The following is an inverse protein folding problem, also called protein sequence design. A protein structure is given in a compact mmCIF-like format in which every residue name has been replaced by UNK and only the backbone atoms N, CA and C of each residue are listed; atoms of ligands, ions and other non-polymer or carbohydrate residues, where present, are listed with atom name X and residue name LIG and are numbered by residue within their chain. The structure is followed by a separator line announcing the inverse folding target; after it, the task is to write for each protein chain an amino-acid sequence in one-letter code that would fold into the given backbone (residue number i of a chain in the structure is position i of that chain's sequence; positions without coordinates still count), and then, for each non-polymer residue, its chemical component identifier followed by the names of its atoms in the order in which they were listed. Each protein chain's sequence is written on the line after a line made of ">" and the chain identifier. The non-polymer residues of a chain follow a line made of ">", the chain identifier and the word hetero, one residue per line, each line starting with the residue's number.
data_IF_334659841578
#
_entry.id   IF_334659841578
#
_cell.length_a   1.000
_cell.length_b   1.000
_cell.length_c   1.000
_cell.angle_alpha   90.00
_cell.angle_beta   90.00
_cell.angle_gamma   90.00
#
_symmetry.space_group_name_H-M   'P 1'
#
loop_
_entity.id
_entity.type
_entity.pdbx_description
1 polymer ?
#
# COMPACT_ATOMS: atom_id res chain seq x y z
N UNK A 1 45.28 15.13 60.20
CA UNK A 1 44.34 14.01 59.27
C UNK A 1 43.61 15.03 58.88
N UNK A 2 43.22 14.60 57.79
CA UNK A 2 41.69 15.00 57.15
C UNK A 2 41.91 13.96 55.99
N UNK A 3 40.37 14.04 55.55
CA UNK A 3 39.87 12.46 55.30
C UNK A 3 39.81 12.18 53.60
N UNK A 4 40.28 10.79 53.94
CA UNK A 4 40.29 10.46 52.36
C UNK A 4 38.85 10.50 51.22
N UNK A 5 39.42 10.55 50.22
CA UNK A 5 37.63 10.83 49.04
C UNK A 5 37.28 9.45 48.58
N UNK A 6 36.10 9.66 48.51
CA UNK A 6 34.96 8.48 48.18
C UNK A 6 34.84 7.97 46.86
N UNK A 7 35.07 6.62 46.73
CA UNK A 7 35.58 6.13 45.39
C UNK A 7 33.77 5.32 44.78
N UNK A 8 33.85 6.15 43.17
CA UNK A 8 32.38 5.99 42.76
C UNK A 8 32.72 4.11 42.40
N UNK A 9 31.48 3.85 42.49
CA UNK A 9 31.51 1.92 42.26
C UNK A 9 31.06 2.44 40.90
N UNK A 10 31.56 1.65 40.16
CA UNK A 10 30.92 1.40 38.40
C UNK A 10 30.04 0.69 38.60
N UNK A 11 28.78 1.53 38.07
CA UNK A 11 27.62 0.91 37.32
C UNK A 11 27.79 -0.57 36.99
N UNK A 12 27.15 -1.61 37.68
CA UNK A 12 26.79 -2.86 37.09
C UNK A 12 25.94 -3.34 36.10
N UNK A 13 26.87 -3.56 35.08
CA UNK A 13 25.98 -3.72 32.98
C UNK A 13 25.58 -4.94 33.57
N UNK A 14 24.31 -4.91 33.56
CA UNK A 14 23.04 -6.09 33.68
C UNK A 14 23.32 -7.57 32.72
N UNK A 15 23.85 -8.32 33.10
CA UNK A 15 24.17 -9.32 31.83
C UNK A 15 22.80 -10.14 31.08
N UNK A 16 23.04 -10.15 29.82
CA UNK A 16 21.68 -10.64 28.48
C UNK A 16 21.88 -12.09 29.59
N UNK A 17 22.80 -12.80 29.89
CA UNK A 17 22.71 -14.33 29.72
C UNK A 17 23.34 -14.33 31.56
N UNK A 18 22.39 -15.22 32.26
CA UNK A 18 22.62 -15.59 33.79
C UNK A 18 23.06 -17.12 33.77
N UNK A 19 24.34 -17.81 34.52
CA UNK A 19 24.51 -18.94 34.31
C UNK A 19 23.62 -20.09 35.37
N UNK A 20 23.64 -21.24 34.51
CA UNK A 20 22.73 -22.47 35.24
C UNK A 20 22.35 -22.00 36.71
N UNK A 21 23.45 -22.37 37.34
CA UNK A 21 23.88 -22.25 38.89
C UNK A 21 23.26 -20.95 39.29
N UNK A 22 23.10 -19.64 39.06
CA UNK A 22 22.44 -18.68 39.45
C UNK A 22 20.42 -18.87 38.71
N UNK A 23 20.73 -19.58 37.72
CA UNK A 23 19.50 -19.59 37.12
C UNK A 23 18.73 -20.75 37.93
N UNK A 24 19.43 -21.69 38.44
CA UNK A 24 18.60 -22.48 39.20
C UNK A 24 18.28 -22.41 40.08
N UNK A 25 18.76 -21.25 41.02
CA UNK A 25 18.25 -20.53 42.34
C UNK A 25 17.45 -19.61 42.26
N UNK A 26 17.66 -18.88 40.74
CA UNK A 26 16.71 -17.69 40.45
C UNK A 26 17.03 -16.31 41.51
N UNK A 27 18.57 -16.56 41.26
CA UNK A 27 19.22 -15.25 42.04
C UNK A 27 20.16 -14.37 40.76
N UNK A 28 20.66 -13.35 41.16
CA UNK A 28 21.45 -12.65 40.43
C UNK A 28 22.53 -12.59 39.49
N UNK A 29 23.00 -12.82 38.55
CA UNK A 29 24.17 -13.25 37.75
C UNK A 29 24.67 -11.54 37.22
N UNK A 30 26.14 -11.74 37.01
CA UNK A 30 26.71 -10.72 37.05
C UNK A 30 27.43 -10.72 35.49
N UNK A 31 27.35 -11.89 34.94
CA UNK A 31 27.60 -12.80 33.77
C UNK A 31 29.03 -12.59 33.66
N UNK A 32 29.60 -12.85 34.13
CA UNK A 32 31.13 -12.91 34.09
C UNK A 32 31.49 -14.17 33.68
N UNK A 33 32.69 -14.24 33.02
CA UNK A 33 33.74 -15.71 32.27
C UNK A 33 34.56 -15.53 32.94
N UNK A 34 35.20 -16.98 33.37
CA UNK A 34 34.61 -18.28 33.19
C UNK A 34 33.72 -18.52 34.48
N UNK A 35 33.68 -17.90 35.65
CA UNK A 35 32.75 -17.97 36.80
C UNK A 35 32.05 -16.40 37.15
N UNK A 36 31.31 -16.59 37.56
CA UNK A 36 30.30 -15.04 38.43
C UNK A 36 30.82 -14.67 39.40
N UNK A 37 31.19 -13.86 39.71
CA UNK A 37 31.53 -13.65 41.47
C UNK A 37 30.69 -14.46 42.33
N UNK A 38 29.30 -14.52 42.29
CA UNK A 38 28.23 -15.47 43.38
C UNK A 38 29.12 -16.93 43.09
N UNK A 39 29.40 -17.29 42.06
CA UNK A 39 29.66 -19.02 41.72
C UNK A 39 31.18 -18.96 42.36
N UNK A 40 31.83 -17.84 42.22
CA UNK A 40 33.23 -17.95 42.94
C UNK A 40 33.49 -18.07 44.25
N UNK A 41 32.74 -17.09 44.49
CA UNK A 41 32.11 -16.69 46.21
C UNK A 41 31.74 -18.07 46.93
N UNK A 42 30.58 -18.55 46.63
CA UNK A 42 30.17 -20.17 46.96
C UNK A 42 30.69 -21.16 46.36
N UNK A 43 32.11 -21.34 45.80
CA UNK A 43 32.48 -22.13 45.52
C UNK A 43 32.19 -23.42 44.68
N UNK A 44 31.03 -22.84 43.67
CA UNK A 44 29.67 -23.64 42.76
C UNK A 44 30.24 -23.42 41.78
N UNK A 45 29.81 -24.58 41.15
CA UNK A 45 29.62 -25.04 39.58
C UNK A 45 29.07 -23.76 38.76
N UNK A 46 30.19 -23.40 37.91
CA UNK A 46 29.52 -22.11 37.45
C UNK A 46 29.60 -22.46 35.91
N UNK A 47 28.40 -22.49 34.92
CA UNK A 47 28.37 -23.22 33.56
C UNK A 47 27.45 -22.34 32.98
N UNK A 48 27.72 -21.76 31.91
CA UNK A 48 26.57 -21.18 30.60
C UNK A 48 26.45 -22.20 29.86
N UNK A 49 25.18 -22.42 29.47
CA UNK A 49 24.32 -23.60 28.35
C UNK A 49 25.23 -22.82 27.13
N UNK A 50 25.83 -23.38 26.14
CA UNK A 50 25.68 -23.16 24.58
C UNK A 50 23.94 -22.96 23.73
N UNK A 51 24.04 -21.72 23.05
CA UNK A 51 22.73 -21.37 22.63
C UNK A 51 22.48 -22.89 21.53
N UNK A 52 21.03 -23.22 21.85
CA UNK A 52 20.68 -24.14 21.25
C UNK A 52 19.84 -23.46 20.07
N UNK A 53 19.58 -22.70 19.69
CA UNK A 53 19.28 -21.45 18.45
C UNK A 53 20.16 -21.64 17.76
N UNK A 54 20.55 -22.66 17.19
CA UNK A 54 21.70 -22.59 16.33
C UNK A 54 21.04 -22.65 14.71
N UNK A 55 20.76 -21.40 13.95
CA UNK A 55 20.66 -20.63 12.85
C UNK A 55 22.37 -20.71 12.54
N UNK A 56 22.91 -21.08 11.05
CA UNK A 56 23.84 -20.92 10.36
C UNK A 56 24.50 -19.81 11.00
N UNK A 57 25.48 -19.88 11.02
CA UNK A 57 26.82 -18.44 11.24
C UNK A 57 26.25 -17.72 10.11
N UNK A 58 26.66 -16.82 10.16
CA UNK A 58 26.49 -15.36 9.34
C UNK A 58 27.55 -15.54 8.47
N UNK A 59 28.63 -16.44 8.41
CA UNK A 59 30.17 -16.93 7.62
C UNK A 59 29.14 -17.90 6.85
N UNK A 60 28.63 -19.00 7.61
CA UNK A 60 28.01 -19.94 6.62
C UNK A 60 26.48 -19.98 5.34
N UNK A 61 25.70 -18.67 6.00
CA UNK A 61 24.56 -18.41 5.11
C UNK A 61 25.47 -17.56 4.00
N UNK A 62 26.08 -16.63 4.11
CA UNK A 62 27.28 -15.89 3.54
C UNK A 62 27.81 -17.47 1.84
N UNK A 63 28.46 -17.61 2.71
CA UNK A 63 28.70 -19.37 1.59
C UNK A 63 27.78 -19.50 0.92
N UNK A 64 26.64 -20.19 1.56
CA UNK A 64 25.62 -20.60 1.30
C UNK A 64 24.71 -19.84 0.11
N UNK A 65 24.95 -18.58 0.17
CA UNK A 65 24.37 -17.98 -0.87
C UNK A 65 25.15 -17.87 -1.84
N UNK A 66 26.33 -17.36 -2.36
CA UNK A 66 27.60 -17.82 -2.72
C UNK A 66 27.52 -18.90 -3.77
N UNK A 67 27.43 -20.40 -3.05
CA UNK A 67 27.36 -21.59 -3.83
C UNK A 67 26.28 -21.42 -4.73
N UNK A 68 24.64 -21.17 -4.47
CA UNK A 68 23.66 -20.95 -5.27
C UNK A 68 23.33 -20.05 -6.56
N UNK A 69 24.64 -18.98 -6.26
CA UNK A 69 24.87 -17.61 -7.04
C UNK A 69 25.50 -17.94 -8.59
N UNK A 70 26.39 -19.50 -7.61
CA UNK A 70 27.58 -19.74 -9.28
C UNK A 70 26.85 -21.09 -9.83
N UNK A 71 25.98 -21.92 -9.32
CA UNK A 71 24.88 -22.55 -10.74
C UNK A 71 24.31 -22.35 -11.08
N UNK A 72 24.46 -22.55 -12.90
CA UNK A 72 24.30 -22.49 -13.99
C UNK A 72 22.51 -23.12 -13.78
N UNK A 73 21.55 -22.22 -14.24
CA UNK A 73 19.99 -23.26 -14.64
C UNK A 73 20.48 -24.55 -15.30
N UNK A 74 20.38 -26.02 -14.88
CA UNK A 74 19.86 -26.62 -15.94
C UNK A 74 18.65 -27.70 -15.17
N UNK A 75 17.63 -27.10 -15.54
CA UNK A 75 16.16 -27.57 -15.82
C UNK A 75 16.10 -28.83 -16.03
N UNK A 76 16.09 -30.16 -15.32
CA UNK A 76 15.97 -31.24 -15.54
C UNK A 76 14.84 -32.24 -14.89
N UNK A 77 13.44 -32.47 -14.76
CA UNK A 77 12.61 -32.98 -13.88
C UNK A 77 12.47 -34.19 -13.50
N UNK A 78 12.95 -34.17 -12.35
CA UNK A 78 12.46 -35.12 -11.34
C UNK A 78 11.76 -35.11 -10.09
N UNK A 79 10.44 -35.92 -10.30
CA UNK A 79 9.83 -35.57 -9.48
C UNK A 79 9.88 -36.32 -8.04
N UNK A 80 10.22 -35.88 -7.38
CA UNK A 80 10.36 -36.78 -5.75
C UNK A 80 9.29 -36.13 -4.80
N UNK A 81 8.12 -36.52 -4.68
CA UNK A 81 7.04 -36.52 -3.65
C UNK A 81 7.44 -36.44 -1.92
N UNK A 82 6.96 -35.10 -1.70
CA UNK A 82 6.47 -34.78 -0.66
C UNK A 82 4.43 -34.75 -0.49
N UNK A 83 4.08 -35.46 0.66
CA UNK A 83 2.20 -34.98 0.45
C UNK A 83 2.05 -33.94 1.08
N UNK A 84 1.11 -33.28 0.37
CA UNK A 84 0.46 -32.49 0.86
C UNK A 84 -1.02 -33.07 0.88
N UNK A 85 -1.66 -32.67 2.30
CA UNK A 85 -2.75 -33.26 2.29
C UNK A 85 -4.19 -32.39 1.69
N UNK A 86 -4.43 -32.85 0.24
CA UNK A 86 -5.78 -32.37 0.12
C UNK A 86 -6.94 -32.28 0.89
N UNK A 87 -7.30 -31.47 1.30
CA UNK A 87 -8.71 -31.38 1.62
C UNK A 87 -10.15 -30.47 0.60
N UNK A 88 -10.43 -31.26 0.01
CA UNK A 88 -11.17 -31.03 -1.23
C UNK A 88 -12.66 -30.37 -0.44
N UNK A 89 -12.66 -29.22 -1.21
CA UNK A 89 -13.91 -27.94 -0.77
C UNK A 89 -15.09 -28.62 -2.41
N UNK A 90 -15.84 -29.20 -1.05
CA UNK A 90 -17.22 -29.11 -2.50
C UNK A 90 -18.05 -28.24 -2.76
N UNK A 91 -17.85 -28.02 -3.91
CA UNK A 91 -19.21 -26.84 -4.97
C UNK A 91 -20.14 -27.16 -4.58
N UNK A 92 -21.19 -25.80 -3.65
CA UNK A 92 -22.71 -25.79 -3.51
C UNK A 92 -22.84 -24.61 -3.87
N UNK A 93 -24.26 -24.66 -5.27
CA UNK A 93 -24.59 -23.44 -4.84
C UNK A 93 -25.40 -23.31 -3.59
N UNK A 94 -25.83 -21.66 -3.19
CA UNK A 94 -26.81 -21.63 -2.34
C UNK A 94 -27.45 -19.83 -3.04
N UNK A 95 -28.46 -20.08 -3.48
CA UNK A 95 -29.43 -19.02 -3.43
C UNK A 95 -30.09 -19.24 -2.50
N UNK A 96 -30.26 -17.22 -1.83
CA UNK A 96 -31.67 -17.56 -1.17
C UNK A 96 -31.33 -16.41 0.53
N UNK A 97 -31.90 -15.42 0.66
CA UNK A 97 -32.02 -14.07 1.46
C UNK A 97 -31.36 -13.28 2.04
N UNK A 98 -31.12 -12.39 2.34
CA UNK A 98 -32.55 -11.48 2.19
C UNK A 98 -32.36 -9.99 1.95
N UNK A 99 -33.41 -9.48 1.79
CA UNK A 99 -33.42 -7.96 1.47
C UNK A 99 -33.46 -7.44 3.08
N UNK A 100 -32.68 -6.59 3.13
CA UNK A 100 -33.46 -5.27 4.35
C UNK A 100 -33.26 -4.02 3.72
N UNK A 101 -34.87 -3.38 3.60
CA UNK A 101 -34.96 -2.08 2.59
C UNK A 101 -34.65 -1.10 2.51
N UNK A 102 -33.85 -0.46 1.93
CA UNK A 102 -33.77 1.28 2.15
C UNK A 102 -34.66 1.70 1.44
N UNK A 103 -35.65 2.56 2.13
CA UNK A 103 -36.88 3.19 1.28
C UNK A 103 -36.83 4.17 0.31
N UNK A 104 -37.12 3.72 -0.63
CA UNK A 104 -37.20 4.56 -1.92
C UNK A 104 -37.82 5.55 -1.77
N UNK A 105 -37.62 6.48 -2.44
CA UNK A 105 -38.29 7.86 -2.99
C UNK A 105 -38.54 7.72 -4.17
N UNK A 106 -39.73 7.44 -5.14
CA UNK A 106 -39.78 7.50 -6.57
C UNK A 106 -40.35 8.97 -6.80
N UNK A 107 -39.51 9.44 -7.53
CA UNK A 107 -39.13 10.69 -8.46
C UNK A 107 -39.63 10.42 -9.81
N UNK A 108 -41.18 9.77 -10.29
CA UNK A 108 -41.91 9.57 -11.60
C UNK A 108 -41.40 10.34 -12.15
N UNK A 109 -40.57 10.49 -13.84
CA UNK A 109 -40.29 11.73 -14.84
C UNK A 109 -40.21 10.73 -16.17
N UNK A 110 -41.40 10.71 -16.82
CA UNK A 110 -41.74 10.52 -17.94
C UNK A 110 -41.22 10.84 -18.96
N UNK A 111 -40.86 9.47 -20.28
CA UNK A 111 -40.58 9.80 -21.46
C UNK A 111 -41.32 9.93 -22.39
N UNK A 112 -41.86 11.54 -22.97
CA UNK A 112 -42.23 11.27 -24.67
C UNK A 112 -41.65 12.66 -24.74
N UNK A 113 -40.86 12.34 -26.10
CA UNK A 113 -40.72 13.61 -26.63
C UNK A 113 -41.23 14.50 -27.26
N UNK A 114 -40.05 15.50 -26.81
CA UNK A 114 -40.51 16.76 -28.20
C UNK A 114 -38.82 17.32 -29.03
N UNK A 115 -38.53 16.79 -29.99
CA UNK A 115 -37.53 17.26 -30.67
C UNK A 115 -37.45 18.26 -30.93
N UNK A 116 -35.89 19.23 -30.82
CA UNK A 116 -35.70 20.19 -31.82
C UNK A 116 -35.72 21.79 -30.72
N UNK A 117 -34.26 21.67 -30.09
CA UNK A 117 -33.51 23.22 -30.63
C UNK A 117 -32.30 22.84 -29.28
N UNK A 118 -31.56 21.95 -29.13
CA UNK A 118 -30.85 21.68 -28.53
C UNK A 118 -29.12 21.78 -29.02
N UNK A 119 -29.38 21.77 -30.60
CA UNK A 119 -28.15 21.26 -31.20
C UNK A 119 -27.24 22.57 -31.35
N UNK A 120 -27.43 23.61 -30.64
CA UNK A 120 -26.41 24.77 -30.49
C UNK A 120 -25.58 24.63 -29.24
N UNK A 121 -25.89 24.23 -28.40
CA UNK A 121 -25.15 24.10 -26.94
C UNK A 121 -24.46 22.99 -26.54
N UNK A 122 -24.33 21.67 -27.44
CA UNK A 122 -23.98 20.61 -27.52
C UNK A 122 -22.26 21.07 -28.00
N UNK A 123 -22.51 21.85 -29.00
CA UNK A 123 -21.28 22.21 -29.79
C UNK A 123 -20.30 23.05 -28.69
N UNK A 124 -20.16 23.44 -27.46
CA UNK A 124 -19.87 24.44 -27.06
C UNK A 124 -18.96 23.80 -25.53
N UNK A 125 -19.40 22.64 -25.43
CA UNK A 125 -19.13 21.83 -24.60
C UNK A 125 -17.51 20.70 -25.16
N UNK A 126 -18.03 20.76 -25.87
CA UNK A 126 -16.77 20.08 -26.98
C UNK A 126 -15.33 21.27 -27.04
N UNK A 127 -15.38 21.72 -26.86
CA UNK A 127 -14.19 22.90 -27.07
C UNK A 127 -13.42 22.20 -26.05
N UNK A 128 -12.22 21.60 -26.80
CA UNK A 128 -11.31 20.49 -26.20
C UNK A 128 -10.33 21.61 -25.59
N UNK A 129 -10.83 21.53 -23.82
CA UNK A 129 -10.23 22.99 -23.11
C UNK A 129 -8.38 22.54 -23.33
N UNK A 130 -7.96 23.68 -24.01
CA UNK A 130 -6.52 23.18 -24.32
C UNK A 130 -6.21 22.88 -22.78
N UNK A 131 -5.22 22.30 -23.52
CA UNK A 131 -4.55 21.14 -22.40
C UNK A 131 -3.24 22.24 -22.30
N UNK A 132 -3.13 22.82 -21.42
CA UNK A 132 -2.24 23.88 -20.89
C UNK A 132 -2.18 23.83 -19.31
N UNK A 133 -1.37 22.27 -19.12
CA UNK A 133 -1.23 22.13 -17.72
C UNK A 133 -0.40 23.01 -16.62
N UNK A 134 0.59 24.00 -17.39
CA UNK A 134 1.18 24.86 -16.90
C UNK A 134 0.62 26.14 -16.52
N UNK A 135 -0.22 26.81 -16.80
CA UNK A 135 -1.11 28.41 -16.63
C UNK A 135 -2.66 27.25 -15.86
N UNK A 136 -3.12 26.22 -15.94
CA UNK A 136 -4.66 25.92 -15.32
C UNK A 136 -4.26 25.57 -13.82
N UNK A 137 -5.31 26.64 -13.47
CA UNK A 137 -5.31 26.81 -11.92
C UNK A 137 -6.04 25.80 -11.17
N UNK A 138 -6.93 24.74 -12.15
CA UNK A 138 -7.58 23.61 -11.48
C UNK A 138 -6.15 22.45 -11.49
N UNK A 139 -5.89 22.56 -12.18
CA UNK A 139 -4.56 21.18 -12.35
C UNK A 139 -3.38 21.69 -11.35
N UNK A 140 -3.40 23.14 -11.36
CA UNK A 140 -2.60 23.70 -10.14
C UNK A 140 -3.08 23.80 -8.71
N UNK A 141 -4.37 23.89 -8.51
CA UNK A 141 -5.06 23.03 -7.49
C UNK A 141 -5.10 21.78 -6.72
N UNK A 142 -5.16 20.77 -8.13
CA UNK A 142 -5.34 19.29 -8.01
C UNK A 142 -3.44 19.02 -6.99
N UNK A 143 -2.57 19.70 -7.99
CA UNK A 143 -1.04 18.98 -7.47
C UNK A 143 -0.99 19.41 -5.72
N UNK A 144 -1.47 20.77 -5.60
CA UNK A 144 -1.64 21.35 -4.27
C UNK A 144 -1.95 20.62 -3.41
N UNK A 145 -2.88 20.02 -3.60
CA UNK A 145 -3.93 19.55 -2.53
C UNK A 145 -4.38 18.38 -2.46
N UNK A 146 -4.31 17.24 -3.29
CA UNK A 146 -4.74 16.44 -3.52
C UNK A 146 -3.57 15.20 -3.64
N UNK A 147 -2.86 15.56 -4.80
CA UNK A 147 -1.70 14.40 -5.01
C UNK A 147 -1.23 13.99 -4.12
N UNK A 148 -0.60 14.64 -3.32
CA UNK A 148 0.25 14.45 -1.99
C UNK A 148 -0.68 13.03 -1.02
N UNK A 149 -1.55 12.97 -0.89
CA UNK A 149 -2.37 12.11 -0.64
C UNK A 149 -2.65 10.90 -1.28
N UNK A 150 -2.45 11.24 -2.84
CA UNK A 150 -3.11 10.02 -4.07
C UNK A 150 -2.23 9.98 -4.88
N UNK A 151 -0.59 9.78 -4.62
CA UNK A 151 0.29 10.31 -5.34
C UNK A 151 0.90 8.96 -6.81
N UNK A 152 -0.38 8.44 -7.10
CA UNK A 152 -0.41 7.48 -8.75
C UNK A 152 -0.27 7.99 -10.06
N UNK A 153 -0.61 9.41 -10.52
CA UNK A 153 -0.22 9.88 -11.36
C UNK A 153 1.06 10.45 -11.46
N UNK A 154 1.75 10.58 -12.43
CA UNK A 154 3.11 11.30 -13.25
C UNK A 154 3.25 12.61 -12.24
N UNK A 155 4.04 12.83 -11.91
CA UNK A 155 4.48 14.14 -11.12
C UNK A 155 4.14 15.67 -12.05
N UNK A 156 3.46 16.30 -11.84
CA UNK A 156 3.12 17.68 -12.97
C UNK A 156 4.45 18.21 -13.68
N UNK A 157 5.47 17.93 -13.45
CA UNK A 157 6.84 18.32 -14.44
C UNK A 157 6.78 17.42 -15.22
N UNK A 158 6.80 16.06 -15.41
CA UNK A 158 6.75 14.90 -16.07
C UNK A 158 5.37 14.82 -16.79
N UNK A 159 4.22 15.44 -16.51
CA UNK A 159 2.79 15.14 -16.64
C UNK A 159 3.13 16.28 -18.26
N UNK A 160 3.58 17.92 -17.60
CA UNK A 160 3.80 18.57 -18.68
C UNK A 160 4.19 18.74 -19.69
N UNK A 161 6.26 18.08 -19.50
CA UNK A 161 6.97 17.30 -20.53
C UNK A 161 6.11 16.27 -21.39
N UNK A 162 5.43 15.32 -21.05
CA UNK A 162 4.71 14.31 -22.00
C UNK A 162 3.71 14.96 -22.44
N UNK A 163 3.08 15.64 -22.24
CA UNK A 163 2.10 16.57 -23.22
C UNK A 163 2.48 17.45 -23.90
N UNK A 164 3.57 17.80 -24.24
CA UNK A 164 4.11 18.92 -25.06
C UNK A 164 4.05 17.71 -26.66
N UNK A 165 4.25 16.36 -26.27
CA UNK A 165 4.18 15.65 -27.76
C UNK A 165 3.38 15.71 -28.36
N UNK A 166 2.59 16.32 -29.54
CA UNK A 166 1.35 15.76 -30.06
C UNK A 166 0.57 14.90 -30.05
N UNK A 167 1.02 14.27 -30.58
CA UNK A 167 1.12 11.97 -30.36
C UNK A 167 0.72 11.45 -29.40
N UNK A 168 1.09 12.59 -27.81
CA UNK A 168 0.77 11.38 -26.77
C UNK A 168 -0.42 12.50 -26.05
N UNK A 169 -0.55 13.45 -26.19
CA UNK A 169 -1.44 15.19 -25.93
C UNK A 169 -2.66 14.63 -26.07
N UNK A 170 -3.54 13.88 -26.69
CA UNK A 170 -4.90 13.56 -26.79
C UNK A 170 -5.17 11.96 -25.96
N UNK A 171 -4.33 11.06 -25.74
CA UNK A 171 -3.91 10.39 -25.04
C UNK A 171 -4.15 10.51 -23.30
N UNK A 172 -4.17 11.69 -23.16
CA UNK A 172 -3.73 11.87 -21.39
C UNK A 172 -5.37 12.91 -21.57
N UNK A 173 -5.59 13.04 -22.32
CA UNK A 173 -7.01 14.41 -22.48
C UNK A 173 -8.24 13.35 -21.00
N UNK A 174 -8.61 12.30 -20.72
CA UNK A 174 -9.64 11.76 -19.33
C UNK A 174 -8.81 11.99 -18.12
N UNK A 175 -7.56 11.93 -18.26
CA UNK A 175 -6.76 12.28 -16.87
C UNK A 175 -6.62 13.15 -16.78
N UNK A 176 -6.52 14.26 -17.42
CA UNK A 176 -6.23 15.73 -17.17
C UNK A 176 -7.71 16.25 -16.90
N UNK A 177 -9.17 15.81 -17.12
CA UNK A 177 -10.41 16.14 -17.18
C UNK A 177 -10.32 15.70 -15.97
N UNK A 178 -10.55 14.34 -15.50
CA UNK A 178 -10.61 14.17 -13.75
C UNK A 178 -9.71 14.73 -12.80
N UNK A 179 -8.50 15.25 -13.26
CA UNK A 179 -7.48 16.47 -12.43
C UNK A 179 -8.03 17.54 -12.38
N UNK A 180 -8.25 18.36 -13.33
CA UNK A 180 -9.57 19.59 -13.43
C UNK A 180 -10.49 19.25 -12.85
N UNK A 181 -11.71 18.08 -12.26
CA UNK A 181 -12.59 18.15 -11.58
C UNK A 181 -12.39 18.33 -10.56
N UNK A 182 -11.44 17.27 -9.82
CA UNK A 182 -10.50 17.32 -8.57
C UNK A 182 -10.20 18.90 -7.84
N UNK A 183 -9.32 18.99 -9.23
CA UNK A 183 -9.30 20.84 -8.97
C UNK A 183 -9.80 21.70 -8.68
N UNK A 184 -11.08 21.24 -9.14
CA UNK A 184 -12.41 22.69 -9.15
C UNK A 184 -13.09 22.22 -7.60
N UNK A 185 -12.95 20.83 -7.41
CA UNK A 185 -13.69 20.56 -6.17
C UNK A 185 -12.46 21.49 -4.87
N UNK A 186 -11.18 21.45 -5.03
CA UNK A 186 -10.60 22.03 -4.12
C UNK A 186 -10.65 23.61 -3.41
N UNK A 187 -10.52 23.94 -4.91
CA UNK A 187 -10.50 25.48 -5.37
C UNK A 187 -11.29 26.30 -5.30
N UNK A 188 -12.97 25.35 -5.99
CA UNK A 188 -14.17 26.60 -6.01
C UNK A 188 -15.26 25.97 -4.46
N UNK A 189 -14.49 24.71 -4.02
CA UNK A 189 -15.62 23.98 -3.26
C UNK A 189 -17.44 23.70 -3.51
N UNK A 190 -16.93 23.20 -4.50
CA UNK A 190 -18.01 22.88 -5.51
C UNK A 190 -18.19 21.40 -6.35
N UNK A 191 -19.04 20.90 -6.89
CA UNK A 191 -19.08 20.42 -8.18
C UNK A 191 -19.98 20.74 -9.30
N UNK A 192 -19.05 20.32 -10.30
CA UNK A 192 -18.59 20.83 -11.59
C UNK A 192 -19.75 19.77 -12.38
N UNK A 193 -20.76 19.94 -12.88
CA UNK A 193 -21.80 19.56 -13.93
C UNK A 193 -20.97 19.29 -15.32
N UNK A 194 -20.47 20.68 -15.36
CA UNK A 194 -19.68 20.85 -17.19
C UNK A 194 -18.34 20.07 -17.13
N UNK A 195 -17.50 19.79 -15.81
CA UNK A 195 -15.96 19.37 -15.52
C UNK A 195 -16.46 17.76 -15.19
N UNK A 196 -17.66 17.24 -14.85
CA UNK A 196 -17.88 15.57 -14.93
C UNK A 196 -18.38 15.39 -16.04
N UNK A 197 -19.15 16.17 -17.13
CA UNK A 197 -19.31 15.25 -18.81
C UNK A 197 -18.17 15.58 -19.27
N UNK A 198 -17.23 16.44 -19.18
CA UNK A 198 -16.11 16.74 -19.73
C UNK A 198 -14.68 14.77 -19.38
N UNK A 199 -15.14 15.20 -18.33
CA UNK A 199 -14.33 13.58 -17.67
C UNK A 199 -14.89 12.18 -18.56
N UNK A 200 -16.36 11.90 -18.48
CA UNK A 200 -16.91 11.10 -19.20
C UNK A 200 -16.96 11.20 -20.47
N UNK A 201 -17.59 12.38 -21.33
CA UNK A 201 -16.80 12.54 -22.85
C UNK A 201 -15.13 11.90 -22.86
N UNK A 202 -14.55 12.75 -22.19
CA UNK A 202 -13.22 12.32 -22.34
C UNK A 202 -12.68 10.75 -22.34
N UNK A 203 -13.57 10.01 -21.49
CA UNK A 203 -12.86 9.01 -21.32
C UNK A 203 -13.63 7.91 -22.50
N UNK A 204 -14.67 8.21 -23.03
CA UNK A 204 -15.54 7.61 -24.58
C UNK A 204 -15.01 7.98 -25.61
N UNK A 205 -13.77 8.75 -25.78
CA UNK A 205 -13.20 9.20 -26.72
C UNK A 205 -11.43 8.39 -26.72
N UNK A 206 -11.23 7.37 -26.25
CA UNK A 206 -10.04 7.01 -25.99
C UNK A 206 -10.29 4.96 -26.08
N UNK A 207 -9.14 4.75 -27.04
CA UNK A 207 -10.11 3.13 -26.96
C UNK A 207 -10.28 2.57 -25.58
N UNK A 208 -11.21 1.72 -25.29
CA UNK A 208 -11.36 0.65 -24.10
C UNK A 208 -10.42 0.11 -23.32
N UNK A 209 -9.29 -0.27 -23.80
CA UNK A 209 -8.14 -0.98 -23.69
C UNK A 209 -6.86 0.48 -22.95
N UNK A 210 -7.06 1.55 -23.52
CA UNK A 210 -6.15 2.63 -23.18
C UNK A 210 -6.03 2.26 -21.50
N UNK A 211 -4.70 2.28 -21.25
CA UNK A 211 -4.35 2.25 -19.67
C UNK A 211 -4.54 3.32 -19.06
N UNK A 212 -4.45 4.39 -19.38
CA UNK A 212 -5.04 5.89 -18.83
C UNK A 212 -6.38 5.84 -18.54
N UNK A 213 -6.99 5.66 -18.64
CA UNK A 213 -8.33 4.82 -18.52
C UNK A 213 -8.59 4.68 -16.88
N UNK A 214 -7.70 4.01 -17.06
CA UNK A 214 -7.59 2.90 -15.25
C UNK A 214 -6.90 4.62 -14.31
N UNK A 215 -6.67 5.17 -14.50
CA UNK A 215 -5.61 6.32 -13.69
C UNK A 215 -7.23 7.40 -13.80
N UNK A 216 -7.68 7.90 -14.85
CA UNK A 216 -8.72 9.03 -14.87
C UNK A 216 -9.91 8.37 -14.11
N UNK A 217 -10.29 7.54 -14.22
CA UNK A 217 -11.84 6.29 -13.57
C UNK A 217 -11.41 6.53 -12.00
N UNK A 218 -9.92 5.71 -11.53
CA UNK A 218 -9.74 5.88 -9.99
C UNK A 218 -9.77 7.53 -9.44
N UNK A 219 -9.42 8.48 -10.37
CA UNK A 219 -9.28 9.83 -9.58
C UNK A 219 -11.35 10.15 -9.78
N UNK A 220 -11.19 9.77 -10.77
CA UNK A 220 -13.32 10.22 -10.67
C UNK A 220 -14.01 9.78 -10.08
N UNK A 221 -13.78 8.41 -9.26
CA UNK A 221 -14.13 7.26 -8.41
C UNK A 221 -14.27 7.63 -7.03
N UNK A 222 -12.92 8.67 -6.96
CA UNK A 222 -12.63 8.78 -5.60
C UNK A 222 -13.83 10.35 -5.70
N UNK A 223 -13.54 11.33 -6.49
CA UNK A 223 -14.19 12.73 -6.72
C UNK A 223 -16.09 12.44 -6.43
N UNK A 224 -16.29 11.45 -7.11
CA UNK A 224 -17.76 10.79 -6.89
C UNK A 224 -18.04 10.58 -5.50
N UNK A 225 -17.41 9.95 -4.44
CA UNK A 225 -17.51 9.56 -3.68
C UNK A 225 -17.55 10.52 -2.62
N UNK A 226 -16.58 11.06 -2.73
CA UNK A 226 -16.24 12.43 -1.45
C UNK A 226 -18.07 13.49 -1.81
N UNK A 227 -18.21 13.62 -3.13
CA UNK A 227 -19.69 14.17 -3.13
C UNK A 227 -21.03 13.20 -3.41
N UNK A 228 -20.99 12.49 -2.52
CA UNK A 228 -22.10 11.08 -1.81
C UNK A 228 -22.76 10.35 -3.29
N UNK A 229 -22.14 10.54 -4.28
CA UNK A 229 -22.93 9.40 -5.43
C UNK A 229 -21.93 8.18 -5.35
N UNK A 230 -21.88 7.45 -4.19
CA UNK A 230 -21.23 6.03 -4.06
C UNK A 230 -21.82 4.81 -5.03
N UNK A 231 -22.50 4.90 -5.65
CA UNK A 231 -23.03 4.09 -6.65
C UNK A 231 -22.06 4.50 -7.66
N UNK A 232 -22.62 5.80 -8.21
CA UNK A 232 -21.48 5.63 -9.49
C UNK A 232 -20.22 5.43 -9.46
N UNK A 233 -19.37 6.35 -8.75
CA UNK A 233 -18.22 5.98 -7.48
C UNK A 233 -17.35 4.60 -7.57
N UNK A 234 -18.53 3.64 -7.16
CA UNK A 234 -18.57 2.24 -7.19
C UNK A 234 -18.38 1.26 -8.46
N UNK A 235 -19.27 2.17 -9.18
CA UNK A 235 -19.28 1.62 -10.71
C UNK A 235 -18.25 2.16 -11.44
N UNK A 236 -17.26 3.39 -11.31
CA UNK A 236 -16.36 3.45 -11.65
C UNK A 236 -15.00 2.94 -11.42
N UNK A 237 -15.19 2.61 -9.94
CA UNK A 237 -13.78 1.92 -9.73
C UNK A 237 -14.30 0.29 -9.96
N UNK A 238 -15.11 -0.02 -10.03
CA UNK A 238 -15.02 -1.65 -10.42
C UNK A 238 -14.83 -1.70 -11.94
N UNK A 239 -14.73 -0.62 -12.69
CA UNK A 239 -14.55 -0.43 -14.27
C UNK A 239 -13.02 -0.40 -14.47
N UNK A 240 -12.33 0.39 -13.61
CA UNK A 240 -11.27 0.51 -13.46
C UNK A 240 -10.24 -0.68 -12.87
N UNK A 241 -10.91 -1.28 -11.40
CA UNK A 241 -10.39 -2.71 -11.33
C UNK A 241 -10.15 -3.58 -12.65
N UNK A 242 -11.74 -4.07 -13.27
CA UNK A 242 -11.43 -4.96 -14.49
C UNK A 242 -10.62 -4.86 -15.26
N UNK A 243 -10.37 -3.14 -15.76
CA UNK A 243 -9.41 -3.01 -16.79
C UNK A 243 -7.74 -2.81 -16.76
N UNK A 244 -7.86 -2.65 -15.00
CA UNK A 244 -6.30 -3.06 -14.55
C UNK A 244 -5.54 -4.33 -14.84
N UNK A 245 -6.92 -4.90 -14.16
CA UNK A 245 -6.97 -6.39 -14.31
C UNK A 245 -6.37 -7.36 -15.54
N UNK A 246 -7.58 -6.96 -16.69
CA UNK A 246 -7.35 -7.23 -17.80
C UNK A 246 -6.24 -6.71 -18.61
N UNK A 247 -5.57 -5.66 -18.11
CA UNK A 247 -3.91 -4.90 -18.21
C UNK A 247 -3.30 -6.23 -18.18
N UNK A 248 -3.45 -6.85 -16.88
CA UNK A 248 -2.29 -7.26 -16.31
C UNK A 248 -1.37 -6.48 -15.31
N UNK A 249 -1.98 -5.34 -14.87
CA UNK A 249 -1.23 -4.02 -14.21
C UNK A 249 -0.41 -4.88 -12.65
N UNK A 250 -0.78 -6.33 -12.43
CA UNK A 250 -0.53 -6.75 -11.36
C UNK A 250 1.04 -7.67 -11.18
N UNK A 251 1.70 -7.27 -12.73
CA UNK A 251 2.64 -7.82 -12.89
C UNK A 251 3.32 -6.91 -13.48
N UNK A 252 4.46 -7.37 -12.50
CA UNK A 252 6.18 -6.27 -12.64
C UNK A 252 6.13 -6.01 -14.55
N UNK A 253 6.36 -6.82 -15.06
CA UNK A 253 6.69 -6.39 -16.32
C UNK A 253 5.94 -5.59 -17.23
N UNK A 254 4.72 -5.66 -16.52
CA UNK A 254 3.77 -4.56 -17.04
C UNK A 254 4.20 -3.25 -17.06
N UNK A 255 4.87 -2.65 -16.02
CA UNK A 255 5.41 -0.96 -15.95
C UNK A 255 6.64 -1.40 -17.15
N UNK A 256 7.10 -1.68 -16.84
CA UNK A 256 8.66 -2.31 -17.70
C UNK A 256 7.89 -2.21 -19.16
N UNK A 257 7.23 -2.87 -19.77
CA UNK A 257 6.52 -2.98 -21.33
C UNK A 257 5.60 -1.53 -21.43
N UNK A 258 5.00 -0.86 -20.81
CA UNK A 258 4.32 0.43 -21.00
C UNK A 258 4.93 1.26 -20.99
N UNK A 259 5.99 1.48 -19.92
CA UNK A 259 6.72 2.95 -19.76
C UNK A 259 8.13 2.63 -20.54
N UNK A 260 8.30 1.71 -21.04
CA UNK A 260 9.99 1.81 -22.22
C UNK A 260 10.87 2.28 -21.59
N UNK A 261 11.90 3.06 -21.55
CA UNK A 261 12.82 3.58 -21.16
C UNK A 261 12.56 5.32 -20.12
N UNK A 262 11.65 5.14 -19.85
CA UNK A 262 11.41 6.02 -18.87
C UNK A 262 10.77 5.89 -17.58
N UNK A 263 11.61 5.80 -16.82
CA UNK A 263 11.41 5.04 -15.16
C UNK A 263 10.25 5.93 -14.44
N UNK A 264 10.09 7.55 -14.85
CA UNK A 264 8.93 7.90 -14.12
C UNK A 264 7.53 7.39 -14.57
N UNK A 265 7.03 7.32 -15.80
CA UNK A 265 6.16 6.24 -16.30
C UNK A 265 5.60 5.22 -15.69
N UNK A 266 7.35 4.17 -15.58
CA UNK A 266 6.96 3.01 -14.91
C UNK A 266 6.39 3.26 -13.42
N UNK A 267 7.36 4.14 -12.94
CA UNK A 267 7.00 4.37 -11.47
C UNK A 267 5.32 4.61 -11.09
N UNK A 268 4.86 5.58 -12.25
CA UNK A 268 3.72 5.85 -12.03
C UNK A 268 2.61 4.69 -12.11
N UNK A 269 3.00 3.80 -12.86
CA UNK A 269 2.26 2.51 -13.57
C UNK A 269 2.34 1.66 -12.19
N UNK A 270 3.33 1.33 -11.56
CA UNK A 270 3.45 0.79 -10.23
C UNK A 270 2.37 1.15 -9.23
N UNK A 271 2.21 2.48 -8.60
CA UNK A 271 1.98 3.56 -8.00
C UNK A 271 0.63 3.26 -8.17
N UNK A 272 0.20 2.99 -9.52
CA UNK A 272 -1.60 3.02 -10.00
C UNK A 272 -2.10 1.46 -9.57
N UNK A 273 -1.04 0.58 -8.99
CA UNK A 273 -1.62 -0.72 -9.32
C UNK A 273 -2.00 -0.59 -7.47
N UNK A 274 -0.85 -0.12 -6.82
CA UNK A 274 -0.77 -0.49 -5.35
C UNK A 274 -2.31 0.65 -5.10
N UNK A 275 -2.46 2.03 -5.65
CA UNK A 275 -3.49 3.12 -5.35
C UNK A 275 -4.69 1.72 -5.39
N UNK A 276 -4.85 1.53 -7.22
CA UNK A 276 -6.04 0.80 -6.74
C UNK A 276 -6.78 -0.26 -5.43
N UNK A 277 -5.04 -0.80 -5.56
CA UNK A 277 -5.50 -1.33 -4.00
C UNK A 277 -5.79 -1.30 -2.59
N UNK A 278 -5.07 -0.03 -2.06
CA UNK A 278 -5.39 0.73 -1.18
C UNK A 278 -6.93 1.60 -0.88
N UNK A 279 -7.32 1.69 -2.52
CA UNK A 279 -8.44 2.23 -2.48
C UNK A 279 -9.65 1.08 -2.67
N UNK A 280 -9.53 0.44 -3.08
CA UNK A 280 -10.17 -1.13 -3.31
C UNK A 280 -10.74 -1.14 -1.02
N UNK A 281 -9.88 -1.41 -0.70
CA UNK A 281 -9.78 -1.25 0.61
C UNK A 281 -10.65 -0.70 1.67
N UNK A 282 -10.44 0.63 1.24
CA UNK A 282 -11.16 1.46 1.30
C UNK A 282 -12.60 1.62 1.47
N UNK A 283 -12.65 1.75 0.13
CA UNK A 283 -14.18 1.00 -0.41
C UNK A 283 -15.03 -0.29 0.09
N UNK A 284 -13.73 -1.07 0.13
CA UNK A 284 -14.71 -2.21 1.08
C UNK A 284 -15.38 -2.04 3.00
N UNK A 285 -14.01 -1.01 3.08
CA UNK A 285 -14.38 -1.16 4.94
C UNK A 285 -15.84 -0.03 4.90
N UNK A 286 -15.84 1.28 3.97
CA UNK A 286 -16.52 2.25 4.48
C UNK A 286 -17.72 2.27 3.91
N UNK A 287 -18.20 0.42 2.96
CA UNK A 287 -19.44 0.56 2.55
C UNK A 287 -19.87 -0.90 2.85
N UNK A 288 -18.81 -1.43 3.52
CA UNK A 288 -19.04 -2.98 4.38
C UNK A 288 -19.26 -4.02 3.64
N UNK A 289 -18.83 -3.87 2.44
CA UNK A 289 -18.98 -4.37 1.49
C UNK A 289 -17.91 -5.82 1.28
N UNK A 290 -16.98 -5.75 2.07
CA UNK A 290 -15.83 -7.00 2.27
C UNK A 290 -15.73 -7.50 1.14
N UNK A 291 -15.69 -7.31 -0.18
CA UNK A 291 -15.27 -8.08 -1.41
C UNK A 291 -14.15 -7.16 -1.82
N UNK A 292 -13.51 -7.82 -1.97
CA UNK A 292 -11.71 -7.71 -2.80
C UNK A 292 -11.47 -8.54 -3.70
N UNK A 293 -11.30 -7.63 -4.73
CA UNK A 293 -10.85 -7.97 -6.05
C UNK A 293 -9.50 -8.15 -6.25
N UNK A 294 -9.05 -7.06 -6.36
CA UNK A 294 -7.90 -6.43 -6.31
C UNK A 294 -6.65 -6.62 -5.54
N UNK A 295 -7.35 -6.66 -3.70
CA UNK A 295 -6.74 -7.15 -2.70
C UNK A 295 -6.26 -8.40 -3.01
N UNK A 296 -7.06 -9.39 -3.02
CA UNK A 296 -7.03 -11.09 -3.09
C UNK A 296 -6.21 -11.35 -4.16
N UNK A 297 -5.52 -10.89 -5.35
CA UNK A 297 -4.63 -10.84 -5.88
C UNK A 297 -3.11 -10.73 -5.66
N UNK A 298 -2.44 -12.05 -6.04
CA UNK A 298 -1.41 -12.06 -5.75
C UNK A 298 -0.41 -11.17 -6.85
N UNK A 299 0.22 -10.21 -6.20
CA UNK A 299 0.95 -9.28 -6.93
C UNK A 299 2.17 -9.17 -7.08
N UNK A 300 2.82 -9.19 -8.11
CA UNK A 300 4.33 -9.38 -8.34
C UNK A 300 5.06 -7.49 -8.74
N UNK A 301 4.06 -6.73 -8.81
CA UNK A 301 4.34 -5.27 -8.46
C UNK A 301 5.30 -4.67 -7.65
N UNK A 302 6.40 -4.05 -8.15
CA UNK A 302 7.24 -3.56 -6.78
C UNK A 302 7.01 -2.81 -6.03
N UNK A 303 7.28 -1.63 -5.11
CA UNK A 303 6.68 -1.08 -3.76
C UNK A 303 7.42 -0.32 -4.70
N UNK A 304 6.60 1.32 -4.62
CA UNK A 304 6.73 2.86 -4.72
C UNK A 304 7.90 3.19 -4.56
N UNK A 305 8.77 4.13 -5.15
CA UNK A 305 9.62 4.59 -4.44
C UNK A 305 9.30 6.08 -3.48
N UNK A 306 10.30 6.93 -2.46
CA UNK A 306 9.96 7.71 -1.92
C UNK A 306 8.96 9.07 -3.14
N UNK A 307 8.41 9.85 -2.70
CA UNK A 307 7.77 11.19 -3.14
C UNK A 307 8.75 12.01 -3.48
N UNK A 308 10.03 12.43 -2.83
CA UNK A 308 10.75 12.89 -3.44
C UNK A 308 11.97 12.53 -4.44
N UNK A 309 12.00 11.33 -5.14
CA UNK A 309 12.27 10.38 -5.96
C UNK A 309 12.14 10.67 -6.62
N UNK A 310 10.51 10.16 -6.66
CA UNK A 310 9.68 10.36 -7.81
C UNK A 310 9.37 11.97 -8.75
N UNK A 311 8.78 12.61 -8.05
CA UNK A 311 9.15 14.09 -8.13
C UNK A 311 10.33 14.45 -9.18
N UNK A 312 11.66 14.45 -8.50
CA UNK A 312 12.61 14.78 -9.26
C UNK A 312 13.21 13.89 -10.39
N UNK A 313 12.37 12.65 -10.18
CA UNK A 313 12.62 11.58 -11.51
C UNK A 313 13.80 10.26 -11.42
N UNK A 314 15.06 10.60 -10.40
CA UNK A 314 15.62 10.40 -10.09
C UNK A 314 15.04 8.51 -9.38
N UNK A 315 14.34 7.98 -10.09
CA UNK A 315 13.78 6.23 -9.46
C UNK A 315 14.94 5.81 -8.78
N UNK A 316 14.86 5.24 -7.97
CA UNK A 316 15.43 3.97 -7.05
C UNK A 316 15.01 2.66 -7.83
N UNK A 317 16.43 1.42 -7.93
CA UNK A 317 16.08 0.06 -7.65
C UNK A 317 14.39 0.28 -7.03
N UNK A 318 13.46 -0.92 -7.29
CA UNK A 318 12.21 -0.91 -6.73
C UNK A 318 12.77 -2.06 -5.98
N UNK A 319 12.27 -2.30 -4.32
CA UNK A 319 12.01 -3.25 -3.67
C UNK A 319 10.57 -4.35 -3.98
N UNK A 320 10.86 -5.43 -3.81
CA UNK A 320 9.98 -6.25 -3.57
C UNK A 320 8.92 -6.27 -2.10
N UNK A 321 7.51 -6.80 -2.65
CA UNK A 321 6.85 -7.33 -0.90
C UNK A 321 7.52 -7.91 -0.03
N UNK A 322 7.90 -9.21 -0.73
CA UNK A 322 9.30 -10.03 0.07
C UNK A 322 9.83 -8.87 0.56
N UNK A 323 11.09 -8.17 0.32
CA UNK A 323 12.20 -7.38 1.04
C UNK A 323 11.31 -6.51 2.04
N UNK A 324 9.81 -6.12 1.99
CA UNK A 324 9.35 -5.48 3.28
C UNK A 324 8.74 -6.13 3.45
N UNK A 325 8.27 -7.43 3.67
CA UNK A 325 7.61 -8.57 4.87
C UNK A 325 9.13 -8.95 5.27
N UNK A 326 10.10 -9.08 4.78
CA UNK A 326 11.38 -9.85 5.86
C UNK A 326 12.59 -8.67 6.79
N UNK A 327 11.73 -7.44 6.35
CA UNK A 327 12.56 -6.12 6.98
C UNK A 327 13.67 -6.20 8.09
N UNK A 328 12.89 -6.83 8.95
CA UNK A 328 13.21 -7.11 10.19
C UNK A 328 15.24 -7.75 10.15
N UNK A 329 15.08 -8.68 9.38
CA UNK A 329 15.92 -9.82 8.90
C UNK A 329 17.41 -9.14 7.84
N UNK A 330 16.72 -8.14 7.12
CA UNK A 330 17.65 -7.33 5.99
C UNK A 330 18.91 -6.94 6.30
N UNK A 331 19.59 -6.08 6.18
CA UNK A 331 20.28 -4.92 6.08
C UNK A 331 20.00 -3.76 6.85
N UNK A 332 20.49 -2.99 7.95
CA UNK A 332 19.54 -1.96 8.65
C UNK A 332 19.26 -1.28 8.17
N UNK A 333 20.11 -0.70 6.97
CA UNK A 333 19.84 0.60 6.17
C UNK A 333 19.21 0.56 4.78
N UNK A 334 18.23 -0.30 5.12
CA UNK A 334 16.93 -0.41 3.90
C UNK A 334 16.06 0.08 4.55
N UNK A 335 15.47 1.30 3.55
CA UNK A 335 14.68 1.84 3.57
C UNK A 335 13.44 1.86 2.54
N UNK A 336 12.13 1.97 2.99
CA UNK A 336 10.99 2.26 2.82
C UNK A 336 10.21 3.32 2.30
N UNK A 337 9.47 3.44 1.34
CA UNK A 337 8.95 4.76 1.69
C UNK A 337 7.87 4.62 2.22
N UNK A 338 7.05 5.91 2.28
CA UNK A 338 5.79 6.17 3.26
C UNK A 338 4.63 5.33 2.54
N UNK A 339 4.77 5.51 1.04
CA UNK A 339 3.95 4.66 0.01
C UNK A 339 3.77 3.05 0.42
N UNK A 340 5.13 2.53 0.28
CA UNK A 340 5.19 1.00 0.92
C UNK A 340 5.22 0.94 2.40
N UNK A 341 5.00 1.66 3.49
CA UNK A 341 4.59 1.46 4.99
C UNK A 341 2.95 1.33 4.75
N UNK A 342 2.17 2.38 3.62
CA UNK A 342 0.42 2.48 3.83
C UNK A 342 0.20 1.41 2.97
N UNK A 343 1.00 0.91 2.03
CA UNK A 343 0.38 -0.83 1.35
C UNK A 343 0.26 -1.80 2.47
N UNK A 344 1.47 -1.87 3.09
CA UNK A 344 1.90 -3.35 4.68
C UNK A 344 0.81 -2.18 5.40
N UNK A 345 0.31 -1.12 5.91
CA UNK A 345 -1.02 -0.96 6.94
C UNK A 345 -2.62 -1.43 6.36
N UNK A 346 -2.88 -1.21 4.71
CA UNK A 346 -3.79 -1.95 4.29
C UNK A 346 -3.65 -3.61 3.97
N UNK A 347 -2.37 -4.04 4.19
CA UNK A 347 -2.65 -5.61 4.01
C UNK A 347 -2.52 -6.12 5.09
N UNK A 348 -2.00 -5.30 6.25
CA UNK A 348 -2.62 -5.45 8.10
C UNK A 348 -3.82 -5.60 7.73
N UNK A 349 -4.68 -4.48 7.50
CA UNK A 349 -5.56 -4.42 8.13
C UNK A 349 -6.98 -5.09 6.77
N UNK A 350 -6.77 -5.61 5.75
CA UNK A 350 -7.04 -6.77 4.81
C UNK A 350 -7.12 -8.07 5.41
N UNK A 351 -5.93 -8.38 5.91
CA UNK A 351 -5.31 -9.43 6.16
C UNK A 351 -6.24 -10.09 7.81
N UNK A 352 -6.98 -8.51 8.67
CA UNK A 352 -7.72 -8.79 9.75
C UNK A 352 -8.70 -8.80 9.51
N UNK A 353 -9.07 -8.46 8.44
CA UNK A 353 -11.25 -8.45 7.47
C UNK A 353 -10.82 -9.71 7.42
N UNK A 354 -10.02 -10.20 6.52
CA UNK A 354 -9.84 -11.84 6.24
C UNK A 354 -10.26 -12.94 7.06
N UNK A 355 -9.71 -12.88 8.33
CA UNK A 355 -10.05 -13.47 9.55
C UNK A 355 -11.10 -13.63 10.08
N UNK A 356 -12.10 -12.99 9.62
CA UNK A 356 -13.62 -13.22 10.19
C UNK A 356 -14.06 -14.33 9.58
N UNK A 357 -14.53 -15.00 10.61
CA UNK A 357 -15.50 -16.06 9.59
C UNK A 357 -16.83 -15.78 9.25
N UNK A 358 -17.32 -16.44 8.69
CA UNK A 358 -18.93 -16.10 8.14
C UNK A 358 -19.75 -17.11 8.95
N UNK A 359 -19.29 -17.87 9.94
CA UNK A 359 -20.71 -17.74 10.50
C UNK A 359 -19.72 -18.19 11.89
N UNK A 360 -20.01 -16.55 12.87
CA UNK A 360 -19.01 -16.93 14.65
C UNK A 360 -19.98 -17.62 15.35
N UNK A 361 -18.49 -18.41 15.98
CA UNK A 361 -18.80 -18.95 17.15
C UNK A 361 -18.26 -17.69 18.47
N UNK A 362 -18.75 -18.04 20.11
CA UNK A 362 -17.90 -17.08 20.81
C UNK A 362 -16.18 -17.12 21.27
N UNK A 363 -16.19 -18.70 20.67
CA UNK A 363 -14.69 -18.91 20.95
C UNK A 363 -14.20 -18.28 19.37
N UNK A 364 -14.54 -18.68 18.42
CA UNK A 364 -13.75 -17.90 17.36
C UNK A 364 -13.28 -16.30 17.61
N UNK A 365 -14.23 -15.58 18.01
CA UNK A 365 -13.79 -14.14 18.17
C UNK A 365 -12.82 -13.79 19.17
N UNK A 366 -12.58 -14.13 20.06
CA UNK A 366 -11.05 -13.59 20.87
C UNK A 366 -9.56 -14.19 20.15
N UNK A 367 -9.33 -15.17 19.31
CA UNK A 367 -8.86 -15.82 18.76
C UNK A 367 -8.86 -14.50 17.13
N UNK A 368 -9.35 -14.42 16.64
CA UNK A 368 -9.60 -13.49 15.49
C UNK A 368 -9.48 -11.99 15.95
N UNK A 369 -9.24 -11.23 17.38
CA UNK A 369 -9.23 -9.78 18.09
C UNK A 369 -7.42 -10.30 18.38
N UNK A 370 -7.40 -11.29 18.73
CA UNK A 370 -6.10 -11.59 19.27
C UNK A 370 -4.87 -11.39 17.54
N UNK A 371 -6.05 -12.66 16.80
CA UNK A 371 -4.66 -12.54 15.44
C UNK A 371 -4.24 -11.12 14.62
N UNK A 372 -5.42 -10.31 14.73
CA UNK A 372 -6.07 -9.11 13.95
C UNK A 372 -4.85 -8.11 15.05
N UNK A 373 -5.14 -7.89 16.56
CA UNK A 373 -4.10 -7.18 17.44
C UNK A 373 -2.08 -7.22 17.06
N UNK A 374 -2.55 -8.80 17.11
CA UNK A 374 -0.88 -8.76 16.28
C UNK A 374 -0.51 -8.85 15.75
N UNK A 375 -1.22 -8.55 14.42
CA UNK A 375 -1.26 -8.27 13.18
C UNK A 375 -0.92 -6.65 12.78
N UNK A 376 -1.65 -6.11 13.70
CA UNK A 376 -1.61 -4.35 13.69
C UNK A 376 -0.16 -3.47 14.64
N UNK A 377 -0.06 -4.62 15.88
CA UNK A 377 1.04 -4.10 16.38
C UNK A 377 2.45 -4.58 16.21
N UNK A 378 2.16 -5.94 15.31
CA UNK A 378 3.11 -6.29 14.09
C UNK A 378 4.27 -4.74 13.63
N UNK A 379 2.99 -4.51 12.26
CA UNK A 379 3.50 -4.10 11.50
C UNK A 379 3.64 -2.51 12.54
N UNK A 380 3.18 -1.47 13.75
CA UNK A 380 3.55 -0.83 14.52
C UNK A 380 5.31 -0.36 15.00
N UNK A 381 5.38 -1.88 15.54
CA UNK A 381 7.05 -2.19 16.33
C UNK A 381 7.74 -2.51 14.75
N UNK A 382 7.54 -2.56 13.51
CA UNK A 382 8.79 -2.54 12.65
C UNK A 382 8.68 -1.36 11.84
N UNK A 383 8.06 -0.03 12.49
CA UNK A 383 8.32 1.06 12.01
C UNK A 383 9.46 1.56 12.16
N UNK A 384 10.32 2.47 11.54
CA UNK A 384 11.62 2.53 11.90
C UNK A 384 11.33 4.43 12.59
N UNK A 385 12.33 4.81 13.36
CA UNK A 385 11.98 5.58 14.27
C UNK A 385 11.22 6.98 13.79
N UNK A 386 11.37 7.45 12.74
CA UNK A 386 11.35 8.94 11.72
C UNK A 386 9.94 8.28 11.18
N UNK A 387 9.50 7.28 11.12
CA UNK A 387 7.68 7.12 10.13
C UNK A 387 7.11 6.77 11.48
N UNK A 388 7.51 6.87 12.54
CA UNK A 388 6.24 7.00 13.74
C UNK A 388 5.73 8.14 14.15
N UNK A 389 6.37 9.25 13.68
CA UNK A 389 5.56 10.55 13.77
C UNK A 389 5.37 11.29 12.15
N UNK A 390 4.00 11.58 12.32
CA UNK A 390 3.45 11.57 10.50
C UNK A 390 3.71 13.15 10.37
N UNK A 391 4.31 13.53 11.68
CA UNK A 391 4.18 15.47 11.10
C UNK A 391 5.96 15.74 11.15
N UNK A 392 6.80 16.49 10.56
CA UNK A 392 7.97 16.82 10.50
C UNK A 392 8.34 18.34 11.80
N UNK A 393 9.41 18.10 11.40
CA UNK A 393 9.90 19.52 12.74
C UNK A 393 9.66 20.46 12.19
N UNK A 394 8.71 20.61 10.93
CA UNK A 394 8.79 22.05 9.96
C UNK A 394 6.84 22.09 10.07
N UNK A 395 6.48 21.12 10.70
CA UNK A 395 4.89 21.03 10.91
C UNK A 395 4.33 20.41 8.94
N UNK A 396 5.16 20.05 8.29
CA UNK A 396 4.88 19.31 7.12
C UNK A 396 4.28 18.13 7.33
N UNK A 397 2.80 17.77 6.82
CA UNK A 397 2.54 16.20 6.83
C UNK A 397 2.69 15.27 5.85
N UNK A 398 3.08 14.01 6.36
CA UNK A 398 3.61 12.55 5.08
C UNK A 398 2.22 12.14 5.20
N UNK A 399 1.43 12.90 4.47
CA UNK A 399 -0.08 12.14 3.66
C UNK A 399 -0.11 10.68 3.83
N UNK A 400 0.77 9.83 3.76
CA UNK A 400 0.54 8.46 3.11
C UNK A 400 0.99 7.71 4.49
N UNK A 401 1.70 8.51 5.30
CA UNK A 401 2.14 8.01 6.73
C UNK A 401 0.68 8.27 7.80
N UNK A 402 0.02 9.27 7.07
CA UNK A 402 -1.22 9.88 8.01
C UNK A 402 -1.88 9.33 7.63
N UNK A 403 -2.09 8.30 6.40
CA UNK A 403 -2.82 7.67 5.84
C UNK A 403 -2.96 5.96 6.91
N UNK A 404 -1.17 5.91 6.59
CA UNK A 404 -0.90 4.03 7.18
C UNK A 404 -1.30 4.24 8.45
N UNK A 405 -1.04 5.03 9.52
CA UNK A 405 -1.31 5.34 10.61
C UNK A 405 -3.35 5.43 10.75
N UNK A 406 -4.08 5.74 10.00
CA UNK A 406 -5.51 5.62 9.74
C UNK A 406 -5.72 4.39 9.58
N UNK A 407 -5.63 4.04 9.01
CA UNK A 407 -6.21 2.75 8.65
C UNK A 407 -5.25 1.82 9.76
N UNK A 408 -4.56 1.82 10.32
CA UNK A 408 -4.00 0.94 11.75
C UNK A 408 -4.89 1.24 12.75
N UNK A 409 -5.67 2.19 13.27
CA UNK A 409 -6.10 3.16 14.10
C UNK A 409 -7.88 3.06 14.29
N UNK A 410 -8.24 2.80 13.07
CA UNK A 410 -9.93 3.16 12.77
C UNK A 410 -9.90 1.27 13.01
#
# INVERSE_FOLDING_TARGET
>A
MDPKPKSQNPRATRSSLACLSCRSRHLKCDGKKPRCDRCSESNSQCGYAQSRRGGLDRAALAERRQRLAMTPNNRDLGHTHLKEATLQQPQYDLALYGQLDFRQERGLFDLTAVASTGDRTLQAVGAAYPVNIESDPLVASYYKTFHSCHPFVLPKSHLKMLCQDPRRHQGFAPLIAAIRLIGNIYKEREWSVPLKEAVEYSISQVFPSDPIIVQARLLYSMALFWYEYKVEAKSQMDMANRLAIDLGMFRREYAIEQGADNLVVRESWRRTWWMLYIIEAYYAGTLGTMNFQVVNIDSTVDLPCDEADYESGNIPVPKTMEDFQSREFGPKDIRFSSFAYLIGAVECAAAAISTIPTVATAEDSTFIMQAADATLDGWRLLLPPDRKQVMNAAGEVDELMFQAHLVIHV
#
